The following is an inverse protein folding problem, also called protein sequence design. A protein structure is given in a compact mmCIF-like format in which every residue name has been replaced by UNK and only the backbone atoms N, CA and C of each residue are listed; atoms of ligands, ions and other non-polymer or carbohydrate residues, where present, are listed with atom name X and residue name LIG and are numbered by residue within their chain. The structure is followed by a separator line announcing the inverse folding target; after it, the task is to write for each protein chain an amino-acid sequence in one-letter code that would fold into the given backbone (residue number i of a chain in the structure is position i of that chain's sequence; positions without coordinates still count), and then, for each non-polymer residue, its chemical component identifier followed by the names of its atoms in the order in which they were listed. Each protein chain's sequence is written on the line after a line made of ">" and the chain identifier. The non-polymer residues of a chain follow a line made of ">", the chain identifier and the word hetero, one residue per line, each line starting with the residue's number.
data_IF_833107992206
#
_entry.id   IF_833107992206
#
_cell.length_a   1.000
_cell.length_b   1.000
_cell.length_c   1.000
_cell.angle_alpha   90.00
_cell.angle_beta   90.00
_cell.angle_gamma   90.00
#
_symmetry.space_group_name_H-M   'P 1'
#
loop_
_entity.id
_entity.type
_entity.pdbx_description
1 polymer ?
#
# COMPACT_ATOMS: atom_id res chain seq x y z
N UNK A 1 -65.18 -14.00 -8.87
CA UNK A 1 -63.86 -14.90 -9.90
C UNK A 1 -62.54 -14.03 -9.90
N UNK A 2 -63.18 -12.62 -10.34
CA UNK A 2 -62.15 -12.10 -10.77
C UNK A 2 -61.10 -11.27 -9.70
N UNK A 3 -61.68 -11.16 -8.52
CA UNK A 3 -60.81 -11.08 -6.90
C UNK A 3 -59.96 -11.75 -6.66
N UNK A 4 -60.18 -13.20 -6.84
CA UNK A 4 -59.01 -14.55 -6.49
C UNK A 4 -57.94 -14.70 -7.19
N UNK A 5 -58.75 -14.72 -8.62
CA UNK A 5 -57.20 -14.43 -9.54
C UNK A 5 -56.32 -13.48 -9.44
N UNK A 6 -56.71 -11.92 -9.30
CA UNK A 6 -55.73 -11.24 -8.43
C UNK A 6 -55.34 -11.36 -7.46
N UNK A 7 -55.88 -11.63 -6.68
CA UNK A 7 -54.96 -12.35 -5.21
C UNK A 7 -53.88 -13.06 -5.34
N UNK A 8 -54.23 -14.58 -6.41
CA UNK A 8 -53.31 -15.53 -6.15
C UNK A 8 -52.23 -15.44 -7.23
N UNK A 9 -52.36 -14.37 -8.34
CA UNK A 9 -51.32 -13.75 -8.89
C UNK A 9 -50.63 -12.81 -8.30
N UNK A 10 -51.24 -11.76 -7.64
CA UNK A 10 -50.48 -10.52 -6.36
C UNK A 10 -49.56 -11.98 -5.53
N UNK A 11 -49.91 -12.92 -4.88
CA UNK A 11 -49.36 -14.03 -4.05
C UNK A 11 -48.15 -14.40 -4.78
N UNK A 12 -48.13 -15.04 -5.79
CA UNK A 12 -47.16 -15.79 -6.60
C UNK A 12 -46.30 -14.87 -7.20
N UNK A 13 -46.42 -13.70 -7.22
CA UNK A 13 -45.19 -12.90 -7.95
C UNK A 13 -44.68 -12.13 -6.46
N UNK A 14 -45.37 -11.46 -5.77
CA UNK A 14 -44.69 -11.74 -4.45
C UNK A 14 -43.70 -13.13 -3.80
N UNK A 15 -43.93 -14.16 -4.23
CA UNK A 15 -43.27 -14.89 -3.53
C UNK A 15 -42.38 -14.84 -4.30
N UNK A 16 -42.37 -15.31 -5.83
CA UNK A 16 -40.96 -15.10 -6.63
C UNK A 16 -40.10 -14.36 -6.37
N UNK A 17 -40.62 -12.61 -5.80
CA UNK A 17 -39.51 -11.84 -5.65
C UNK A 17 -38.76 -12.04 -4.56
N UNK A 18 -39.46 -12.46 -3.91
CA UNK A 18 -39.03 -13.31 -2.42
C UNK A 18 -37.76 -14.08 -2.34
N UNK A 19 -38.23 -14.83 -3.67
CA UNK A 19 -37.21 -16.37 -4.04
C UNK A 19 -35.95 -15.24 -4.73
N UNK A 20 -36.09 -14.77 -5.58
CA UNK A 20 -35.04 -14.06 -6.21
C UNK A 20 -34.42 -13.12 -5.32
N UNK A 21 -34.69 -12.61 -4.88
CA UNK A 21 -33.88 -11.88 -3.48
C UNK A 21 -33.13 -12.34 -2.59
N UNK A 22 -34.02 -13.82 -2.39
CA UNK A 22 -32.95 -14.76 -1.40
C UNK A 22 -32.12 -14.97 -2.08
N UNK A 23 -32.07 -15.78 -3.50
CA UNK A 23 -31.09 -16.05 -4.14
C UNK A 23 -29.74 -15.80 -4.66
N UNK A 24 -30.26 -13.85 -4.70
CA UNK A 24 -29.18 -12.45 -4.91
C UNK A 24 -28.79 -12.49 -3.53
N UNK A 25 -28.86 -12.76 -2.32
CA UNK A 25 -28.13 -12.19 -1.55
C UNK A 25 -27.57 -13.77 -0.43
N UNK A 26 -27.93 -14.73 -1.07
CA UNK A 26 -26.88 -16.28 -1.26
C UNK A 26 -25.73 -16.65 -1.79
N UNK A 27 -26.41 -15.90 -3.25
CA UNK A 27 -25.10 -15.41 -4.10
C UNK A 27 -23.77 -14.84 -3.53
N UNK A 28 -24.49 -13.44 -3.14
CA UNK A 28 -23.69 -12.45 -2.75
C UNK A 28 -23.16 -12.80 -1.58
N UNK A 29 -23.49 -13.60 -0.70
CA UNK A 29 -23.01 -14.34 0.48
C UNK A 29 -21.78 -15.26 -0.20
N UNK A 30 -22.19 -15.89 -0.74
CA UNK A 30 -21.12 -16.81 -1.28
C UNK A 30 -19.89 -16.31 -2.24
N UNK A 31 -20.18 -15.67 -3.09
CA UNK A 31 -18.84 -14.72 -3.55
C UNK A 31 -18.16 -13.99 -2.25
N UNK A 32 -18.88 -13.56 -0.99
CA UNK A 32 -17.93 -12.98 0.20
C UNK A 32 -17.41 -14.06 1.03
N UNK A 33 -17.87 -15.00 1.28
CA UNK A 33 -16.96 -16.20 1.65
C UNK A 33 -15.65 -16.76 0.57
N UNK A 34 -15.85 -16.90 -0.72
CA UNK A 34 -14.96 -17.11 -1.48
C UNK A 34 -13.69 -16.03 -1.80
N UNK A 35 -14.41 -14.79 -1.46
CA UNK A 35 -13.49 -13.85 -1.41
C UNK A 35 -12.70 -13.65 -0.16
N UNK A 36 -13.14 -13.77 0.68
CA UNK A 36 -12.47 -13.88 2.58
C UNK A 36 -11.58 -15.32 2.20
N UNK A 37 -12.21 -16.17 1.93
CA UNK A 37 -11.52 -17.38 2.04
C UNK A 37 -9.46 -17.34 0.93
N UNK A 38 -10.16 -16.54 -0.32
CA UNK A 38 -8.96 -16.08 -0.93
C UNK A 38 -8.03 -15.66 -0.41
N UNK A 39 -8.71 -14.14 -0.27
CA UNK A 39 -7.30 -13.28 0.85
C UNK A 39 -7.05 -14.03 2.35
N UNK A 40 -7.54 -14.49 2.79
CA UNK A 40 -6.98 -15.31 4.14
C UNK A 40 -5.47 -16.12 3.44
N UNK A 41 -6.20 -17.43 2.09
CA UNK A 41 -4.88 -18.06 2.02
C UNK A 41 -3.62 -16.73 1.38
N UNK A 42 -3.85 -16.01 0.44
CA UNK A 42 -2.43 -15.63 0.13
C UNK A 42 -1.71 -14.59 1.25
N UNK A 43 -2.32 -14.53 2.55
CA UNK A 43 -1.97 -13.57 3.47
C UNK A 43 -0.70 -14.83 4.18
N UNK A 44 -1.75 -15.97 4.53
CA UNK A 44 -0.92 -17.28 4.77
C UNK A 44 0.64 -17.81 4.28
N UNK A 45 -0.18 -17.76 2.74
CA UNK A 45 1.46 -18.07 2.13
C UNK A 45 2.51 -16.67 1.78
N UNK A 46 2.05 -15.39 2.15
CA UNK A 46 2.73 -14.08 2.42
C UNK A 46 3.67 -14.03 3.45
N UNK A 47 2.77 -14.96 4.46
CA UNK A 47 3.50 -14.83 5.79
C UNK A 47 4.93 -15.77 5.43
N UNK A 48 4.39 -17.42 5.23
CA UNK A 48 4.73 -18.40 4.88
C UNK A 48 6.35 -18.28 3.96
N UNK A 49 6.22 -17.08 3.25
CA UNK A 49 7.10 -16.88 2.34
C UNK A 49 8.30 -15.90 2.68
N UNK A 50 7.96 -14.81 3.43
CA UNK A 50 8.12 -14.03 4.68
C UNK A 50 9.28 -14.06 5.18
N UNK A 51 9.17 -15.31 6.33
CA UNK A 51 9.97 -16.21 7.02
C UNK A 51 11.44 -16.40 6.28
N UNK A 52 11.60 -17.30 5.22
CA UNK A 52 12.58 -18.16 4.47
C UNK A 52 13.28 -16.70 3.82
N UNK A 53 12.81 -15.95 3.51
CA UNK A 53 13.33 -14.72 2.93
C UNK A 53 13.93 -13.75 3.44
N UNK A 54 13.82 -13.80 4.97
CA UNK A 54 13.92 -13.13 6.00
C UNK A 54 15.66 -13.45 6.39
N UNK A 55 15.11 -15.03 6.44
CA UNK A 55 16.50 -16.14 6.86
C UNK A 55 17.38 -16.34 5.89
N UNK A 56 17.29 -15.60 4.72
CA UNK A 56 18.33 -15.21 3.37
C UNK A 56 19.32 -14.05 3.69
N UNK A 57 17.70 -13.15 3.69
CA UNK A 57 18.74 -11.49 2.92
C UNK A 57 19.45 -11.85 4.98
N UNK A 58 19.09 -12.19 5.73
CA UNK A 58 20.51 -11.92 6.88
C UNK A 58 21.57 -12.17 6.86
N UNK A 59 22.02 -13.26 6.29
CA UNK A 59 23.25 -13.87 6.24
C UNK A 59 24.28 -13.52 5.11
N UNK A 60 23.28 -13.14 4.15
CA UNK A 60 23.72 -12.59 2.68
C UNK A 60 24.70 -11.38 3.07
N UNK A 61 23.59 -10.20 3.65
CA UNK A 61 24.12 -8.95 4.25
C UNK A 61 25.25 -9.05 5.15
N UNK A 62 25.58 -10.46 6.04
CA UNK A 62 26.87 -10.77 6.53
C UNK A 62 27.92 -10.81 6.03
N UNK A 63 27.53 -11.40 4.83
CA UNK A 63 28.73 -11.71 3.84
C UNK A 63 29.20 -10.29 3.25
N UNK A 64 28.19 -9.99 2.81
CA UNK A 64 28.22 -8.81 2.32
C UNK A 64 29.24 -7.29 2.71
N UNK A 65 29.03 -7.43 4.04
CA UNK A 65 29.93 -6.90 5.00
C UNK A 65 31.27 -7.30 4.45
N UNK A 66 31.51 -8.60 5.18
CA UNK A 66 32.82 -9.02 5.08
C UNK A 66 34.12 -8.89 3.99
N UNK A 67 35.11 -8.12 4.26
CA UNK A 67 36.20 -7.49 3.61
C UNK A 67 36.98 -9.12 2.79
N UNK A 68 36.85 -10.07 3.20
CA UNK A 68 37.12 -11.25 2.55
C UNK A 68 36.47 -12.02 1.52
N UNK A 69 35.53 -11.40 1.03
CA UNK A 69 34.69 -11.62 -0.70
C UNK A 69 35.27 -11.50 -1.69
N UNK A 70 36.12 -12.07 -2.41
CA UNK A 70 35.92 -11.71 -4.10
C UNK A 70 35.08 -10.91 -4.64
N UNK A 71 35.88 -10.16 -5.42
CA UNK A 71 34.62 -8.86 -6.69
C UNK A 71 33.63 -9.90 -7.20
N UNK A 72 34.18 -11.07 -8.13
CA UNK A 72 33.36 -11.77 -8.53
C UNK A 72 32.16 -12.15 -7.61
N UNK A 73 32.01 -12.49 -6.41
CA UNK A 73 31.17 -13.70 -5.56
C UNK A 73 30.46 -12.32 -5.01
N UNK A 74 31.19 -11.25 -5.05
CA UNK A 74 30.53 -9.60 -4.54
C UNK A 74 29.20 -9.15 -5.50
N UNK A 75 29.44 -8.95 -6.74
CA UNK A 75 28.74 -9.18 -7.68
C UNK A 75 27.33 -10.03 -7.31
N UNK A 76 27.57 -11.33 -7.59
CA UNK A 76 26.92 -12.19 -6.93
C UNK A 76 25.74 -11.97 -6.03
N UNK A 77 26.46 -11.30 -5.05
CA UNK A 77 25.72 -11.63 -3.70
C UNK A 77 24.47 -10.29 -3.62
N UNK A 78 25.26 -9.28 -4.14
CA UNK A 78 24.59 -7.93 -4.30
C UNK A 78 23.37 -8.21 -5.25
N UNK A 79 23.41 -9.34 -6.15
CA UNK A 79 22.21 -9.39 -6.77
C UNK A 79 21.44 -10.19 -6.37
N UNK A 80 21.86 -11.10 -5.39
CA UNK A 80 20.87 -12.13 -4.68
C UNK A 80 19.81 -11.02 -3.25
N UNK A 81 21.22 -9.91 -3.25
CA UNK A 81 20.39 -9.05 -2.08
C UNK A 81 19.20 -8.38 -2.27
N UNK A 82 19.31 -7.85 -3.66
CA UNK A 82 18.56 -7.13 -4.60
C UNK A 82 17.36 -7.97 -4.73
N UNK A 83 17.29 -9.40 -5.05
CA UNK A 83 16.10 -9.84 -5.00
C UNK A 83 15.51 -10.44 -4.12
N UNK A 84 16.29 -10.26 -2.55
CA UNK A 84 15.50 -11.00 -2.01
C UNK A 84 14.75 -9.43 -1.50
N UNK A 85 15.55 -8.80 -1.09
CA UNK A 85 14.82 -7.52 -0.73
C UNK A 85 13.30 -7.44 -1.98
N UNK A 86 13.18 -7.13 -3.30
CA UNK A 86 12.19 -7.01 -3.76
C UNK A 86 10.79 -7.80 -3.55
N UNK A 87 11.46 -9.29 -3.59
CA UNK A 87 10.50 -10.51 -2.99
C UNK A 87 9.62 -10.01 -1.97
N UNK A 88 10.58 -9.64 -0.59
CA UNK A 88 10.17 -9.22 0.84
C UNK A 88 9.00 -7.94 0.21
N UNK A 89 9.66 -6.68 -0.35
CA UNK A 89 8.75 -5.91 -0.78
C UNK A 89 7.55 -5.96 -1.57
N UNK A 90 7.63 -7.14 -2.08
CA UNK A 90 6.56 -7.83 -2.97
C UNK A 90 5.09 -8.53 -1.79
N UNK A 91 5.79 -9.42 -0.95
CA UNK A 91 4.97 -9.61 -0.10
C UNK A 91 4.10 -8.90 0.60
N UNK A 92 4.93 -7.61 1.49
CA UNK A 92 4.78 -6.67 2.50
C UNK A 92 4.12 -5.91 1.38
N UNK A 93 3.81 -5.46 -0.03
CA UNK A 93 2.46 -4.64 -0.54
C UNK A 93 1.37 -6.18 -0.45
N UNK A 94 1.65 -7.53 -0.71
CA UNK A 94 0.50 -8.29 -0.32
C UNK A 94 -0.45 -8.36 1.00
N UNK A 95 0.64 -8.22 1.82
CA UNK A 95 -0.13 -8.24 3.05
C UNK A 95 -0.65 -6.72 3.97
N UNK A 96 -0.48 -5.94 3.17
CA UNK A 96 -0.83 -4.91 2.92
C UNK A 96 -1.94 -4.14 2.64
N UNK A 97 -2.42 -4.66 0.85
CA UNK A 97 -3.38 -5.00 0.59
C UNK A 97 -4.27 -5.66 1.37
N UNK A 98 -4.18 -6.35 1.65
CA UNK A 98 -4.85 -7.42 2.90
C UNK A 98 -5.66 -6.40 4.24
N UNK A 99 -4.93 -5.90 4.17
CA UNK A 99 -5.26 -4.98 5.52
C UNK A 99 -6.68 -4.02 5.65
N UNK A 100 -6.23 -3.27 3.92
CA UNK A 100 -7.47 -2.83 3.62
C UNK A 100 -8.66 -3.49 3.16
N UNK A 101 -8.55 -4.61 2.77
CA UNK A 101 -9.71 -5.26 2.11
C UNK A 101 -10.52 -5.88 3.80
N UNK A 102 -9.64 -6.80 4.76
CA UNK A 102 -11.34 -7.77 6.03
C UNK A 102 -10.96 -6.77 6.73
N UNK A 103 -10.51 -5.50 7.17
CA UNK A 103 -10.93 -4.56 8.49
C UNK A 103 -11.61 -3.72 8.20
N UNK A 104 -12.23 -3.04 7.64
CA UNK A 104 -12.39 -1.75 6.68
C UNK A 104 -11.43 -0.79 7.47
N UNK A 105 -10.89 0.04 6.66
CA UNK A 105 -9.41 0.76 7.36
C UNK A 105 -10.12 1.99 8.71
N UNK A 106 -9.56 1.07 9.79
CA UNK A 106 -10.08 1.61 11.21
C UNK A 106 -8.52 2.73 11.17
N UNK A 107 -8.64 3.89 10.64
CA UNK A 107 -7.90 5.11 10.88
C UNK A 107 -7.85 5.25 11.82
N UNK A 108 -6.25 5.48 12.79
CA UNK A 108 -6.31 6.61 14.21
C UNK A 108 -5.91 7.65 13.85
N UNK A 109 -7.04 8.56 13.98
CA UNK A 109 -7.09 9.99 13.73
C UNK A 109 -6.02 10.74 14.96
N UNK A 110 -4.77 11.47 14.88
CA UNK A 110 -4.79 11.93 15.69
C UNK A 110 -3.67 13.18 15.42
N UNK A 111 -3.91 14.20 16.08
CA UNK A 111 -3.06 15.59 16.01
C UNK A 111 -2.01 15.44 15.63
N UNK A 112 -1.21 16.01 14.52
CA UNK A 112 0.04 15.91 13.64
C UNK A 112 0.43 16.88 13.31
N UNK A 113 1.35 17.00 13.06
CA UNK A 113 2.21 18.37 12.83
C UNK A 113 2.50 17.16 11.10
N UNK A 114 1.90 18.08 10.25
CA UNK A 114 2.29 17.12 8.65
C UNK A 114 3.51 17.65 8.33
N UNK A 115 4.31 18.84 8.35
CA UNK A 115 5.30 19.28 8.16
C UNK A 115 6.76 18.55 8.40
N UNK A 116 6.60 17.86 10.19
CA UNK A 116 7.60 17.49 10.30
C UNK A 116 7.27 15.50 10.27
N UNK A 117 6.51 15.37 9.99
CA UNK A 117 6.31 13.75 8.94
C UNK A 117 7.09 14.11 7.94
N UNK A 118 6.26 14.88 6.94
CA UNK A 118 7.03 15.17 5.47
C UNK A 118 8.73 15.36 5.60
N UNK A 119 9.33 16.17 6.78
CA UNK A 119 10.77 16.63 6.46
C UNK A 119 10.91 15.09 7.18
N UNK A 120 10.38 14.66 7.74
CA UNK A 120 11.27 13.14 8.61
C UNK A 120 11.55 12.07 7.32
N UNK A 121 10.45 12.07 6.33
CA UNK A 121 10.59 10.90 5.11
C UNK A 121 11.52 11.28 4.50
N UNK A 122 11.19 12.93 3.94
CA UNK A 122 12.39 13.66 3.05
C UNK A 122 13.90 12.76 3.12
N UNK A 123 14.52 13.87 5.00
CA UNK A 123 15.95 12.92 5.00
C UNK A 123 16.08 11.69 4.58
N UNK A 124 14.94 10.81 5.07
CA UNK A 124 15.26 9.07 4.79
C UNK A 124 15.63 9.01 3.17
N UNK A 125 14.85 9.27 2.46
CA UNK A 125 14.93 9.59 0.82
C UNK A 125 15.85 10.03 0.13
N UNK A 126 16.44 11.45 0.60
CA UNK A 126 17.47 11.85 -0.08
C UNK A 126 18.78 11.55 -0.34
N UNK A 127 19.44 10.25 0.42
CA UNK A 127 20.29 9.43 0.14
C UNK A 127 19.74 8.33 -1.31
N UNK A 128 19.03 7.95 -0.81
CA UNK A 128 18.64 7.40 -2.41
C UNK A 128 18.35 8.17 -3.51
N UNK A 129 17.98 9.30 -3.29
CA UNK A 129 17.65 10.23 -4.65
C UNK A 129 19.22 10.97 -5.40
N UNK A 130 20.03 11.08 -4.37
CA UNK A 130 21.50 11.45 -4.66
C UNK A 130 22.49 10.39 -5.15
N UNK A 131 22.15 9.22 -4.76
CA UNK A 131 22.72 8.22 -5.51
C UNK A 131 22.10 7.75 -6.81
N UNK A 132 21.12 8.19 -7.26
CA UNK A 132 20.58 8.58 -8.73
C UNK A 132 20.50 9.80 -9.45
N UNK A 133 21.56 10.61 -8.60
CA UNK A 133 21.71 12.48 -9.08
C UNK A 133 20.13 12.74 -9.49
N UNK A 134 19.53 12.78 -9.04
CA UNK A 134 18.04 13.28 -8.69
C UNK A 134 18.41 14.35 -8.02
N UNK A 135 18.01 16.17 -8.46
CA UNK A 135 17.73 17.19 -7.55
C UNK A 135 16.30 16.38 -7.16
N UNK A 136 16.43 16.78 -5.46
CA UNK A 136 15.09 16.27 -5.03
C UNK A 136 14.77 17.33 -3.52
N UNK A 137 14.01 18.22 -3.60
CA UNK A 137 13.90 19.59 -3.18
C UNK A 137 12.17 19.12 -2.87
N UNK A 138 12.52 20.29 -1.75
CA UNK A 138 10.92 20.35 -0.04
C UNK A 138 10.71 21.26 -0.61
N UNK A 139 9.20 21.98 -0.69
CA UNK A 139 8.90 23.26 -0.34
C UNK A 139 7.90 22.76 0.91
N UNK A 140 8.02 23.69 1.97
CA UNK A 140 7.13 23.74 3.19
C UNK A 140 7.37 24.80 3.65
N UNK A 141 6.57 25.71 3.65
CA UNK A 141 6.72 27.03 4.14
C UNK A 141 6.39 27.53 5.72
N UNK A 142 5.36 26.72 6.20
CA UNK A 142 4.73 26.67 7.39
C UNK A 142 4.30 25.27 8.51
N UNK A 143 4.41 25.40 9.39
CA UNK A 143 4.01 24.02 10.30
C UNK A 143 2.58 23.63 9.91
N UNK A 144 2.10 22.83 9.56
CA UNK A 144 0.76 22.82 9.41
C UNK A 144 0.23 21.19 10.38
N UNK A 145 -0.66 21.75 10.96
CA UNK A 145 -1.70 20.54 12.14
C UNK A 145 -2.76 20.22 11.45
N UNK A 146 -2.98 18.66 11.30
CA UNK A 146 -4.59 17.91 11.36
C UNK A 146 -4.10 17.07 11.69
N UNK A 147 -5.94 16.40 11.93
CA UNK A 147 -6.40 15.10 12.59
C UNK A 147 -6.03 14.12 11.93
N UNK A 148 -5.28 13.14 11.53
CA UNK A 148 -4.63 12.51 10.63
C UNK A 148 -4.11 10.87 10.95
N UNK A 149 -4.02 10.07 10.34
CA UNK A 149 -3.33 8.59 11.05
C UNK A 149 -2.23 8.96 10.30
N UNK A 150 -0.71 9.21 11.40
CA UNK A 150 0.27 8.91 10.57
C UNK A 150 0.91 8.30 10.23
N UNK A 151 0.77 6.45 10.52
CA UNK A 151 1.42 5.32 9.95
C UNK A 151 0.58 5.52 8.36
N UNK A 152 -0.81 5.86 8.24
CA UNK A 152 -1.51 5.90 6.73
C UNK A 152 -0.76 7.01 6.02
N UNK A 153 -0.64 8.38 6.45
CA UNK A 153 -0.03 9.00 6.02
C UNK A 153 1.83 8.58 5.62
N UNK A 154 2.36 8.44 6.34
CA UNK A 154 3.93 7.94 6.12
C UNK A 154 4.00 6.90 5.05
N UNK A 155 3.00 5.85 4.94
CA UNK A 155 3.01 5.03 4.04
C UNK A 155 2.83 5.97 2.49
N UNK A 156 1.32 6.54 2.54
CA UNK A 156 1.07 7.45 1.18
C UNK A 156 2.55 7.88 0.59
N UNK A 157 3.35 8.52 1.68
CA UNK A 157 4.08 9.70 1.52
C UNK A 157 5.53 9.18 0.61
N UNK A 158 6.09 7.78 1.43
CA UNK A 158 7.01 6.94 1.28
C UNK A 158 6.84 6.05 -0.14
N UNK A 159 5.41 5.62 -0.49
CA UNK A 159 4.88 5.52 -1.74
C UNK A 159 5.33 6.21 -3.00
N UNK A 160 4.66 7.32 -2.73
CA UNK A 160 5.22 8.64 -3.80
C UNK A 160 6.45 8.71 -3.84
N UNK A 161 7.17 9.17 -2.50
CA UNK A 161 8.75 9.05 -2.99
C UNK A 161 9.53 8.15 -3.78
N UNK A 162 9.04 6.72 -3.50
CA UNK A 162 9.61 5.49 -3.86
C UNK A 162 9.68 5.96 -5.43
N UNK A 163 8.05 6.07 -5.95
CA UNK A 163 7.89 6.47 -7.44
C UNK A 163 8.57 7.26 -8.11
N UNK A 164 8.64 8.88 -7.36
CA UNK A 164 8.64 9.37 -7.93
C UNK A 164 10.86 9.48 -7.94
N UNK A 165 11.15 8.85 -7.31
CA UNK A 165 12.67 8.22 -7.18
C UNK A 165 12.48 7.43 -8.51
N UNK A 166 12.18 6.57 -8.46
CA UNK A 166 12.00 5.32 -9.44
C UNK A 166 11.84 5.67 -11.15
N UNK A 167 11.00 6.74 -11.09
CA UNK A 167 10.68 7.42 -12.56
C UNK A 167 11.42 8.93 -13.25
N UNK A 168 11.28 9.64 -11.87
CA UNK A 168 12.63 10.58 -12.41
C UNK A 168 13.53 10.27 -13.17
N UNK A 169 13.71 11.12 -13.80
CA UNK A 169 15.47 11.84 -14.40
C UNK A 169 16.15 12.48 -13.71
N UNK A 170 15.76 13.80 -13.79
CA UNK A 170 16.27 14.70 -13.15
C UNK A 170 15.89 15.58 -12.16
N UNK A 171 14.72 15.58 -12.06
CA UNK A 171 14.33 16.65 -10.40
C UNK A 171 12.88 15.53 -9.82
N UNK A 172 12.84 16.08 -8.68
CA UNK A 172 11.76 16.13 -7.86
C UNK A 172 11.10 17.09 -7.13
N UNK A 173 10.54 17.66 -7.04
CA UNK A 173 9.79 18.87 -6.46
C UNK A 173 8.51 18.20 -5.53
N UNK A 174 8.71 18.29 -4.12
CA UNK A 174 7.99 18.20 -3.44
C UNK A 174 7.55 19.39 -2.69
N UNK A 175 5.90 19.88 -2.38
CA UNK A 175 5.63 21.02 -1.98
C UNK A 175 4.11 20.49 -1.39
N UNK A 176 4.26 21.57 -0.04
CA UNK A 176 3.10 21.32 0.92
C UNK A 176 2.50 22.44 1.14
N UNK A 177 1.35 22.75 1.53
CA UNK A 177 0.74 24.01 1.64
C UNK A 177 -0.51 23.56 1.99
N UNK A 178 -1.23 25.30 2.74
CA UNK A 178 -2.47 25.09 2.87
C UNK A 178 -3.15 25.99 2.13
N UNK A 179 -4.64 26.09 1.83
CA UNK A 179 -4.89 26.97 1.00
C UNK A 179 -6.86 26.48 1.63
N UNK A 180 -7.12 27.96 2.48
CA UNK A 180 -8.24 27.85 2.99
C UNK A 180 -8.13 26.74 4.35
N UNK A 181 -8.87 26.04 4.51
CA UNK A 181 -8.84 24.84 5.19
C UNK A 181 -8.28 23.77 4.93
N UNK A 182 -7.78 23.26 4.28
CA UNK A 182 -7.43 22.35 3.34
C UNK A 182 -5.74 22.33 3.13
N UNK A 183 -4.97 21.39 3.85
CA UNK A 183 -3.66 21.33 3.23
C UNK A 183 -3.28 20.47 1.90
N UNK A 184 -2.20 20.43 1.05
CA UNK A 184 -2.06 19.85 -0.21
C UNK A 184 -0.76 19.44 -0.02
N UNK A 185 -0.36 18.44 -0.37
CA UNK A 185 0.77 17.76 -0.94
C UNK A 185 0.98 17.42 -2.25
N UNK A 186 1.77 18.25 -3.03
CA UNK A 186 2.23 17.36 -4.33
C UNK A 186 3.41 16.88 -4.38
N UNK A 187 3.48 16.24 -5.57
CA UNK A 187 5.14 15.19 -5.75
C UNK A 187 5.05 15.53 -7.21
N UNK A 188 5.55 16.38 -7.46
CA UNK A 188 6.02 16.54 -9.48
C UNK A 188 7.40 15.81 -9.62
N UNK A 189 7.76 15.46 -10.69
CA UNK A 189 9.11 14.74 -11.15
C UNK A 189 9.04 15.08 -12.59
N UNK A 190 10.07 14.98 -13.33
CA UNK A 190 10.02 15.06 -14.94
C UNK A 190 10.14 13.62 -15.62
N UNK A 191 9.38 13.51 -16.39
CA UNK A 191 9.63 11.70 -17.05
C UNK A 191 10.10 12.30 -18.29
N UNK A 192 10.79 11.54 -18.93
CA UNK A 192 10.86 11.60 -20.70
C UNK A 192 9.16 11.14 -21.88
#
# INVERSE_FOLDING_TARGET
>A
ILSVVGIIYYFRKRNEQKHQQAMEKFEREKERELYTAKIDFFTNVAHEIRTPLTLIKSPLENVLVSPNVSADIRDDLEIMNLNTTRLLDLVNQLLDFRKTETRGFQLNFVECNISDILQQIYMRFTPLARQKKLEFVIECSESIYASIDREALTKIISNLFTNAIKYSETYIHVRLWMEDTCWFLSVCNRWQ
#
